data_IF_755696074719
#
_entry.id   IF_755696074719
#
_cell.length_a   1.000
_cell.length_b   1.000
_cell.length_c   1.000
_cell.angle_alpha   90.00
_cell.angle_beta   90.00
_cell.angle_gamma   90.00
#
_symmetry.space_group_name_H-M   'P 1'
#
loop_
_entity.id
_entity.type
_entity.pdbx_description
1 polymer ?
#
# COMPACT_ATOMS: atom_id res chain seq x y z
N UNK A 1 52.95 42.66 5.42
CA UNK A 1 53.94 41.41 5.52
C UNK A 1 53.95 40.31 6.78
N UNK A 2 53.62 39.05 6.51
CA UNK A 2 54.48 38.37 5.42
C UNK A 2 53.91 36.97 5.40
N UNK A 3 54.50 35.86 4.31
CA UNK A 3 54.29 36.11 3.17
C UNK A 3 53.52 35.05 1.98
N UNK A 4 52.86 35.60 1.05
CA UNK A 4 53.23 34.60 -0.43
C UNK A 4 53.15 33.24 -0.17
N UNK A 5 51.89 32.48 -0.77
CA UNK A 5 52.01 30.87 -1.70
C UNK A 5 53.01 30.56 -2.30
N UNK A 6 53.06 29.55 -2.16
CA UNK A 6 53.91 28.22 -2.72
C UNK A 6 53.22 26.75 -2.71
N UNK A 7 52.19 26.86 -3.56
CA UNK A 7 51.82 25.94 -4.83
C UNK A 7 52.70 24.65 -4.86
N UNK A 8 51.60 23.97 -5.41
CA UNK A 8 52.56 22.18 -6.04
C UNK A 8 51.75 21.38 -5.29
N UNK A 9 51.19 20.26 -5.07
CA UNK A 9 51.05 19.58 -6.34
C UNK A 9 51.46 17.81 -6.38
N UNK A 10 50.54 16.40 -6.41
CA UNK A 10 50.51 15.53 -6.39
C UNK A 10 49.69 14.92 -5.08
N UNK A 11 48.58 14.65 -5.41
CA UNK A 11 47.93 13.88 -6.27
C UNK A 11 48.29 13.02 -5.93
N UNK A 12 47.30 11.63 -5.42
CA UNK A 12 47.05 10.54 -5.63
C UNK A 12 45.47 10.29 -5.27
N UNK A 13 44.15 10.12 -6.45
CA UNK A 13 42.92 9.58 -6.47
C UNK A 13 43.16 8.06 -5.50
N UNK A 14 42.85 8.36 -4.03
CA UNK A 14 41.25 6.82 -4.04
C UNK A 14 39.80 7.11 -4.36
N UNK A 15 39.81 6.56 -5.46
CA UNK A 15 37.78 7.10 -6.04
C UNK A 15 37.19 7.17 -4.83
N UNK A 16 36.10 7.91 -4.41
CA UNK A 16 35.13 8.19 -4.09
C UNK A 16 34.14 7.84 -5.28
N UNK A 17 33.65 6.68 -4.85
CA UNK A 17 32.50 6.00 -5.85
C UNK A 17 31.26 6.94 -5.29
N UNK A 18 31.44 8.19 -5.99
CA UNK A 18 30.18 9.00 -6.57
C UNK A 18 29.18 7.86 -7.54
N UNK A 19 28.37 7.63 -6.72
CA UNK A 19 27.30 7.14 -7.41
C UNK A 19 26.23 8.60 -7.32
N UNK A 20 26.23 9.14 -8.45
CA UNK A 20 25.37 9.94 -9.27
C UNK A 20 24.28 9.09 -8.88
N UNK A 21 23.35 9.06 -7.76
CA UNK A 21 21.67 9.21 -7.74
C UNK A 21 21.25 10.72 -8.49
N UNK A 22 21.27 10.37 -9.30
CA UNK A 22 20.38 11.49 -10.49
C UNK A 22 19.32 12.07 -9.11
N UNK A 23 19.28 13.24 -8.91
CA UNK A 23 18.55 14.26 -8.30
C UNK A 23 16.98 14.31 -8.86
N UNK A 24 16.54 13.72 -9.25
CA UNK A 24 15.26 13.60 -10.19
C UNK A 24 14.46 14.31 -9.01
N UNK A 25 14.23 15.90 -9.29
CA UNK A 25 13.64 17.00 -8.25
C UNK A 25 12.24 16.76 -9.04
N UNK A 26 12.10 16.42 -7.21
CA UNK A 26 10.25 15.62 -7.10
C UNK A 26 9.76 16.91 -7.35
N UNK A 27 9.85 18.13 -7.84
CA UNK A 27 9.05 19.27 -7.49
C UNK A 27 7.76 19.64 -8.06
N UNK A 28 6.84 18.50 -7.27
CA UNK A 28 5.47 19.06 -7.73
C UNK A 28 4.85 20.36 -8.03
N UNK A 29 3.89 20.74 -8.84
CA UNK A 29 3.47 22.01 -8.83
C UNK A 29 3.09 22.56 -7.45
N UNK A 30 2.69 23.87 -7.60
CA UNK A 30 2.20 24.51 -6.03
C UNK A 30 0.97 24.27 -6.18
N UNK A 31 0.43 24.38 -7.05
CA UNK A 31 -1.16 24.14 -7.64
C UNK A 31 -1.64 22.58 -7.11
N UNK A 32 -1.13 21.84 -7.24
CA UNK A 32 -1.27 20.44 -6.84
C UNK A 32 -0.66 19.91 -5.31
N UNK A 33 0.34 20.43 -4.80
CA UNK A 33 0.78 20.84 -3.89
C UNK A 33 -0.50 21.25 -2.65
N UNK A 34 -0.98 22.69 -2.99
CA UNK A 34 -1.90 23.04 -2.25
C UNK A 34 -3.38 22.24 -2.50
N UNK A 35 -3.90 21.48 -3.31
CA UNK A 35 -5.04 20.56 -3.81
C UNK A 35 -4.90 19.43 -2.94
N UNK A 36 -3.65 18.93 -2.74
CA UNK A 36 -3.09 17.83 -2.11
C UNK A 36 -3.33 18.25 -0.30
N UNK A 37 -3.08 19.04 -0.27
CA UNK A 37 -3.35 19.64 1.35
C UNK A 37 -4.51 20.00 1.76
N UNK A 38 -5.55 19.69 0.94
CA UNK A 38 -6.99 20.30 0.92
C UNK A 38 -7.46 19.60 1.27
N UNK A 39 -7.13 18.09 1.18
CA UNK A 39 -7.52 16.86 1.37
C UNK A 39 -7.21 16.05 3.07
N UNK A 40 -6.42 17.22 3.68
CA UNK A 40 -6.06 16.19 4.48
C UNK A 40 -7.08 16.31 5.97
N UNK A 41 -7.97 17.42 6.16
CA UNK A 41 -9.03 17.24 6.81
C UNK A 41 -9.91 16.27 6.96
N UNK A 42 -10.21 15.40 5.39
CA UNK A 42 -11.02 13.91 5.14
C UNK A 42 -10.39 13.71 5.52
N UNK A 43 -8.48 13.42 5.10
CA UNK A 43 -7.54 11.94 5.37
C UNK A 43 -7.65 12.11 6.61
N UNK A 44 -8.09 12.56 7.97
CA UNK A 44 -8.09 13.23 9.36
C UNK A 44 -8.68 11.92 9.92
N UNK A 45 -10.09 12.55 9.32
CA UNK A 45 -11.69 11.77 9.54
C UNK A 45 -11.19 10.74 9.54
N UNK A 46 -10.72 10.16 8.11
CA UNK A 46 -10.84 8.69 8.14
C UNK A 46 -9.94 8.15 8.86
N UNK A 47 -8.83 8.54 8.98
CA UNK A 47 -7.51 7.52 10.31
C UNK A 47 -8.27 7.38 11.30
N UNK A 48 -8.72 8.59 12.29
CA UNK A 48 -9.22 9.02 13.02
C UNK A 48 -10.20 7.89 13.07
N UNK A 49 -11.05 7.54 12.47
CA UNK A 49 -12.56 6.34 12.62
C UNK A 49 -12.02 5.32 13.03
N UNK A 50 -10.98 4.88 11.81
CA UNK A 50 -10.63 3.37 11.95
C UNK A 50 -9.54 3.07 12.89
N UNK A 51 -9.03 3.85 13.39
CA UNK A 51 -8.03 4.38 14.85
C UNK A 51 -8.60 4.31 15.90
N UNK A 52 -9.83 5.39 16.16
CA UNK A 52 -9.77 5.45 17.56
C UNK A 52 -11.01 5.66 17.49
N UNK A 53 -11.87 5.81 16.59
CA UNK A 53 -13.55 5.95 16.20
C UNK A 53 -14.26 4.56 16.38
N UNK A 54 -15.29 4.23 15.83
CA UNK A 54 -16.54 3.46 16.32
C UNK A 54 -15.83 2.33 15.15
N UNK A 55 -15.15 2.26 13.88
CA UNK A 55 -14.46 1.50 13.33
C UNK A 55 -12.98 0.70 13.31
N UNK A 56 -12.81 1.17 14.81
CA UNK A 56 -11.83 0.72 15.47
C UNK A 56 -11.82 -1.00 15.63
N UNK A 57 -10.42 -1.27 14.64
CA UNK A 57 -10.33 -3.00 15.02
C UNK A 57 -11.22 -4.06 14.28
N UNK A 58 -12.42 -3.19 13.56
CA UNK A 58 -13.36 -3.80 12.72
C UNK A 58 -12.46 -4.71 11.61
N UNK A 59 -12.02 -4.15 10.94
CA UNK A 59 -10.80 -4.82 9.60
C UNK A 59 -10.10 -6.47 10.87
N UNK A 60 -9.46 -5.78 11.46
CA UNK A 60 -9.10 -7.11 12.21
C UNK A 60 -10.20 -8.28 12.60
N UNK A 61 -11.14 -8.25 13.12
CA UNK A 61 -12.28 -9.11 13.62
C UNK A 61 -12.82 -9.53 12.47
N UNK A 62 -13.16 -8.73 11.57
CA UNK A 62 -13.81 -9.31 9.96
C UNK A 62 -13.00 -10.33 9.43
N UNK A 63 -11.69 -10.00 9.66
CA UNK A 63 -10.28 -10.83 9.27
C UNK A 63 -10.40 -12.27 9.67
N UNK A 64 -10.67 -12.35 11.16
CA UNK A 64 -10.46 -13.03 11.82
C UNK A 64 -11.54 -14.22 11.90
N UNK A 65 -12.48 -13.55 11.58
CA UNK A 65 -14.02 -14.16 11.53
C UNK A 65 -14.15 -14.98 10.49
N UNK A 66 -13.35 -14.00 8.89
CA UNK A 66 -13.15 -14.73 8.05
C UNK A 66 -12.16 -15.76 7.92
N UNK A 67 -10.79 -15.66 8.20
CA UNK A 67 -10.39 -16.96 8.54
C UNK A 67 -10.48 -18.20 9.13
N UNK A 68 -11.23 -17.72 10.68
CA UNK A 68 -11.94 -18.52 11.68
C UNK A 68 -13.22 -19.66 10.79
N UNK A 69 -13.51 -18.90 9.82
CA UNK A 69 -14.84 -19.95 9.29
C UNK A 69 -14.71 -20.13 8.20
N UNK A 70 -13.80 -20.35 7.34
CA UNK A 70 -13.22 -20.85 6.29
C UNK A 70 -11.76 -21.11 6.10
N UNK A 71 -10.60 -21.05 6.70
CA UNK A 71 -9.53 -20.80 6.68
C UNK A 71 -9.13 -21.45 5.45
N UNK A 72 -8.72 -22.79 4.72
CA UNK A 72 -7.68 -22.74 3.42
C UNK A 72 -8.95 -22.93 2.05
N UNK A 73 -8.57 -21.91 1.18
CA UNK A 73 -9.29 -22.09 -0.16
C UNK A 73 -8.86 -21.41 -1.00
N UNK A 74 -8.30 -22.52 -1.85
CA UNK A 74 -7.57 -22.82 -2.78
C UNK A 74 -8.74 -22.95 -3.96
N UNK A 75 -7.76 -22.52 -5.46
CA UNK A 75 -8.78 -22.40 -6.83
C UNK A 75 -9.23 -23.68 -6.95
N UNK A 76 -10.83 -23.48 -7.50
CA UNK A 76 -11.23 -24.44 -7.54
C UNK A 76 -12.05 -25.50 -6.24
N UNK A 77 -11.91 -25.10 -5.42
CA UNK A 77 -12.25 -25.79 -4.16
C UNK A 77 -13.68 -25.68 -4.11
N UNK A 78 -14.62 -26.41 -3.37
CA UNK A 78 -16.02 -25.58 -3.13
C UNK A 78 -16.13 -24.65 -1.63
N UNK A 79 -14.91 -24.86 -0.74
CA UNK A 79 -14.56 -23.59 0.19
C UNK A 79 -14.00 -22.41 -0.26
N UNK A 80 -13.44 -22.26 -1.50
CA UNK A 80 -13.09 -20.99 -2.03
C UNK A 80 -14.58 -20.28 -2.57
N UNK A 81 -15.69 -20.92 -3.56
CA UNK A 81 -16.56 -20.59 -3.85
C UNK A 81 -17.95 -20.35 -2.93
N UNK A 82 -17.61 -20.87 -1.16
CA UNK A 82 -18.35 -20.42 0.20
C UNK A 82 -17.95 -18.95 0.26
N UNK A 83 -16.44 -18.97 0.26
CA UNK A 83 -16.34 -17.58 1.16
C UNK A 83 -16.16 -16.42 0.02
N UNK A 84 -16.20 -16.74 -1.47
CA UNK A 84 -16.81 -15.68 -2.57
C UNK A 84 -17.96 -15.26 -2.03
N UNK A 85 -18.88 -16.40 -2.12
CA UNK A 85 -20.85 -16.09 -1.95
C UNK A 85 -20.51 -14.92 -0.07
N UNK A 86 -19.89 -15.68 0.50
CA UNK A 86 -19.77 -15.06 2.04
C UNK A 86 -19.59 -13.18 1.48
N UNK A 87 -18.47 -12.90 1.37
CA UNK A 87 -18.00 -12.13 0.31
C UNK A 87 -18.65 -10.94 -0.08
N UNK A 88 -19.07 -11.84 -1.66
CA UNK A 88 -20.62 -10.94 -1.90
C UNK A 88 -21.55 -10.39 -1.02
N UNK A 89 -22.28 -11.41 -0.14
CA UNK A 89 -23.24 -11.19 0.88
C UNK A 89 -22.67 -9.93 1.87
N UNK A 90 -21.62 -9.87 2.30
CA UNK A 90 -20.96 -9.16 3.01
C UNK A 90 -21.02 -7.41 2.77
N UNK A 91 -20.33 -7.29 1.08
CA UNK A 91 -20.35 -5.97 1.19
C UNK A 91 -21.70 -5.55 0.48
N UNK A 92 -22.75 -6.13 -0.33
CA UNK A 92 -24.05 -6.07 -0.57
C UNK A 92 -24.62 -5.34 0.91
N UNK A 93 -24.21 -6.02 2.30
CA UNK A 93 -25.04 -5.60 3.25
C UNK A 93 -24.36 -4.68 3.75
N UNK A 94 -23.15 -4.52 3.91
CA UNK A 94 -22.37 -2.65 3.54
C UNK A 94 -22.74 -1.49 2.70
N UNK A 95 -23.21 -1.95 1.67
CA UNK A 95 -24.23 -1.08 0.79
C UNK A 95 -23.24 -0.59 -0.30
N UNK A 96 -21.83 -1.39 -0.36
CA UNK A 96 -20.98 -0.84 -1.65
C UNK A 96 -21.66 -0.98 -3.02
N UNK A 97 -21.04 -0.07 -3.67
CA UNK A 97 -21.53 -0.12 -5.11
C UNK A 97 -21.47 -0.98 -5.90
N UNK A 98 -22.26 -1.88 -6.99
CA UNK A 98 -22.09 -2.13 -7.97
C UNK A 98 -21.05 -4.05 -7.29
N UNK A 99 -21.56 -4.55 -6.46
CA UNK A 99 -20.90 -5.74 -6.08
C UNK A 99 -21.63 -6.73 -7.03
N UNK A 100 -20.97 -7.59 -7.63
CA UNK A 100 -21.07 -9.09 -8.42
C UNK A 100 -19.69 -9.52 -8.53
N UNK A 101 -19.45 -10.40 -8.65
CA UNK A 101 -18.83 -11.72 -9.41
C UNK A 101 -18.66 -11.88 -10.23
N UNK A 102 -17.32 -12.10 -11.28
CA UNK A 102 -17.16 -12.55 -12.12
C UNK A 102 -16.42 -13.73 -11.96
N UNK A 103 -16.51 -14.69 -13.32
CA UNK A 103 -16.00 -16.40 -13.34
C UNK A 103 -15.02 -16.46 -14.20
N UNK A 104 -14.03 -17.18 -13.28
CA UNK A 104 -12.27 -17.36 -13.59
C UNK A 104 -12.28 -19.12 -14.17
N UNK A 105 -11.68 -19.48 -15.04
CA UNK A 105 -11.31 -20.44 -15.18
C UNK A 105 -9.70 -20.84 -14.68
N UNK A 106 -9.62 -22.00 -13.82
CA UNK A 106 -8.34 -22.13 -13.52
C UNK A 106 -7.72 -23.54 -13.28
N UNK A 107 -6.58 -23.97 -13.34
CA UNK A 107 -6.45 -25.64 -13.46
C UNK A 107 -6.63 -26.46 -12.10
N UNK A 108 -7.80 -27.34 -12.23
CA UNK A 108 -7.72 -28.02 -10.74
C UNK A 108 -6.66 -28.79 -10.32
N UNK A 109 -6.04 -28.66 -9.08
CA UNK A 109 -5.42 -28.99 -8.21
C UNK A 109 -5.96 -29.60 -6.92
N UNK A 110 -6.05 -31.14 -7.25
CA UNK A 110 -6.28 -31.70 -5.79
C UNK A 110 -5.08 -32.43 -5.30
N UNK A 111 -4.64 -32.72 -4.19
CA UNK A 111 -3.53 -33.67 -3.08
C UNK A 111 -4.12 -34.80 -2.70
N UNK A 112 -3.76 -35.87 -3.97
CA UNK A 112 -3.87 -37.47 -3.56
C UNK A 112 -3.11 -38.09 -2.35
#
# INVERSE_FOLDING_TARGET
>A
MSLIRLVAFIFICSATVGSSVENHICDLPKKLVEEIRSYQPTVEKIINEVTKGNLKGRTYNSLADFVDKFGARLSGTKNLENAIDYTLNLLQENRLDNVHGENVEVPHWERL
#
